data_IF_622272382856
#
_entry.id   IF_622272382856
#
_cell.length_a   1.000
_cell.length_b   1.000
_cell.length_c   1.000
_cell.angle_alpha   90.00
_cell.angle_beta   90.00
_cell.angle_gamma   90.00
#
_symmetry.space_group_name_H-M   'P 1'
#
loop_
_entity.id
_entity.type
_entity.pdbx_description
1 polymer ?
#
# COMPACT_ATOMS: atom_id res chain seq x y z
N UNK A 1 -13.77 -0.49 9.39
CA UNK A 1 -12.70 0.32 8.98
C UNK A 1 -11.38 -0.40 9.83
N UNK A 2 -10.36 0.03 9.83
CA UNK A 2 -10.02 -0.46 10.16
C UNK A 2 -8.77 0.91 10.50
N UNK A 3 -8.05 0.85 11.98
CA UNK A 3 -7.73 2.46 12.12
C UNK A 3 -5.95 2.00 12.46
N UNK A 4 -4.87 2.69 11.59
CA UNK A 4 -3.19 2.27 12.25
C UNK A 4 -2.39 3.28 11.52
N UNK A 5 -1.30 3.25 12.29
CA UNK A 5 -0.12 4.32 11.38
C UNK A 5 0.62 3.09 10.81
N UNK A 6 0.43 1.71 10.05
CA UNK A 6 0.93 1.24 9.35
C UNK A 6 0.45 0.86 7.75
N UNK A 7 1.31 1.32 6.81
CA UNK A 7 0.53 1.77 5.77
C UNK A 7 0.53 0.60 4.84
N UNK A 8 1.01 -1.07 4.94
CA UNK A 8 0.93 -2.60 4.34
C UNK A 8 -0.72 -2.71 4.97
N UNK A 9 -1.24 -2.57 5.68
CA UNK A 9 -2.63 -2.57 5.84
C UNK A 9 -3.45 -1.88 5.21
N UNK A 10 -3.23 -1.12 3.62
CA UNK A 10 -3.29 -0.57 2.94
C UNK A 10 -4.15 -1.53 1.94
N UNK A 11 -3.33 -2.93 2.05
CA UNK A 11 -3.68 -3.78 0.69
C UNK A 11 -5.18 -4.44 1.52
N UNK A 12 -5.76 -3.92 2.49
CA UNK A 12 -6.86 -4.91 3.22
C UNK A 12 -8.41 -3.78 2.55
N UNK A 13 -7.73 -2.92 2.11
CA UNK A 13 -8.83 -2.11 1.36
C UNK A 13 -9.83 -3.37 0.26
N UNK A 14 -11.35 -2.92 0.72
CA UNK A 14 -11.75 -3.77 -0.53
C UNK A 14 -13.40 -2.70 -0.26
N UNK A 15 -14.35 -2.95 -0.82
CA UNK A 15 -15.37 -2.44 -1.01
C UNK A 15 -16.66 -2.33 0.83
N UNK A 16 -16.30 -3.00 1.34
CA UNK A 16 -16.81 -3.02 2.75
C UNK A 16 -15.54 -2.19 3.82
N UNK A 17 -14.11 -2.58 3.42
CA UNK A 17 -13.32 -2.21 4.49
C UNK A 17 -12.13 -1.23 3.83
N UNK A 18 -12.15 -0.24 4.49
CA UNK A 18 -11.55 0.92 4.58
C UNK A 18 -10.26 0.99 5.73
N UNK A 19 -9.42 2.18 5.50
CA UNK A 19 -8.24 1.86 6.14
C UNK A 19 -7.75 3.30 6.47
N UNK A 20 -7.73 3.82 7.90
CA UNK A 20 -7.39 5.22 8.42
C UNK A 20 -6.32 5.25 8.78
N UNK A 21 -5.44 6.20 8.23
CA UNK A 21 -3.93 5.95 8.57
C UNK A 21 -3.84 7.19 9.48
N UNK A 22 -2.98 6.92 10.13
CA UNK A 22 -2.90 8.10 11.62
C UNK A 22 -1.72 8.91 11.05
N UNK A 23 -1.97 10.17 10.95
CA UNK A 23 -1.27 11.32 10.20
C UNK A 23 -0.26 11.70 11.63
N UNK A 24 -0.64 12.87 12.53
CA UNK A 24 -0.04 12.59 13.67
C UNK A 24 -0.95 13.18 14.79
N UNK A 25 -0.75 12.68 16.18
CA UNK A 25 -1.21 12.58 17.43
C UNK A 25 -2.53 12.35 17.61
N UNK A 26 -3.10 10.79 17.02
CA UNK A 26 -4.04 10.44 17.05
C UNK A 26 -5.50 11.31 16.91
N UNK A 27 -6.07 12.60 16.64
CA UNK A 27 -6.57 13.01 16.11
C UNK A 27 -6.95 13.45 14.79
N UNK A 28 -5.85 12.97 13.81
CA UNK A 28 -6.36 13.38 12.25
C UNK A 28 -6.06 12.14 11.48
N UNK A 29 -7.13 11.62 11.00
CA UNK A 29 -7.09 10.55 10.28
C UNK A 29 -7.14 10.69 8.65
N UNK A 30 -6.33 9.82 7.92
CA UNK A 30 -6.12 9.60 6.63
C UNK A 30 -6.85 9.04 6.43
N UNK A 31 -8.22 8.96 5.34
CA UNK A 31 -9.23 7.52 5.13
C UNK A 31 -9.05 7.28 3.81
N UNK A 32 -8.31 6.40 3.77
CA UNK A 32 -8.31 5.19 2.46
C UNK A 32 -9.51 4.60 2.26
N UNK A 33 -10.39 4.96 1.34
CA UNK A 33 -11.62 3.92 0.80
C UNK A 33 -10.47 3.90 -0.70
N UNK A 34 -11.78 2.69 -1.22
CA UNK A 34 -10.93 1.96 -2.00
C UNK A 34 -10.82 2.74 -4.18
N UNK A 35 -12.10 3.75 -3.96
CA UNK A 35 -11.76 4.99 -5.04
C UNK A 35 -10.75 5.63 -5.13
N UNK A 36 -10.46 5.68 -3.30
CA UNK A 36 -9.48 7.01 -3.31
C UNK A 36 -8.03 6.19 -3.31
N UNK A 37 -7.92 5.13 -3.20
CA UNK A 37 -6.86 3.75 -3.40
C UNK A 37 -6.56 3.82 -4.89
N UNK A 38 -7.60 3.93 -5.67
CA UNK A 38 -7.18 3.45 -6.80
C UNK A 38 -6.68 4.88 -7.72
N UNK A 39 -7.81 5.85 -7.01
CA UNK A 39 -7.17 7.28 -7.82
C UNK A 39 -5.76 7.65 -7.38
N UNK A 40 -5.15 7.20 -6.42
CA UNK A 40 -3.69 7.33 -5.73
C UNK A 40 -2.55 6.59 -6.10
N UNK A 41 -2.67 5.65 -5.99
CA UNK A 41 -1.89 4.10 -6.53
C UNK A 41 -2.15 3.74 -7.83
N UNK A 42 -2.81 3.94 -8.88
CA UNK A 42 -3.49 3.23 -9.90
C UNK A 42 -3.51 1.77 -10.05
N UNK A 43 -3.51 1.15 -9.08
CA UNK A 43 -3.69 -0.08 -8.96
C UNK A 43 -4.40 -0.83 -7.77
N UNK A 44 -4.55 -2.14 -7.58
CA UNK A 44 -5.41 -3.12 -7.44
C UNK A 44 -5.02 -3.11 -5.28
N UNK A 45 -5.77 -2.76 -4.38
CA UNK A 45 -4.84 -2.70 -2.68
C UNK A 45 -4.19 -4.25 -2.57
N UNK A 46 -4.45 -5.01 -3.80
CA UNK A 46 -3.95 -6.60 -3.59
C UNK A 46 -2.87 -6.43 -4.14
N UNK A 47 -2.41 -5.96 -5.11
CA UNK A 47 -0.95 -4.84 -6.01
C UNK A 47 -0.23 -4.85 -5.10
N UNK A 48 -0.07 -3.84 -4.23
CA UNK A 48 0.84 -3.54 -2.98
C UNK A 48 1.47 -4.51 -2.86
N UNK A 49 1.10 -5.70 -2.52
CA UNK A 49 2.18 -6.99 -1.77
C UNK A 49 2.77 -7.15 -2.83
N UNK A 50 2.49 -7.55 -4.51
CA UNK A 50 3.45 -7.67 -5.47
C UNK A 50 4.61 -6.75 -5.65
N UNK A 51 3.63 -4.99 -5.22
CA UNK A 51 5.28 -4.26 -5.61
C UNK A 51 6.11 -3.97 -3.99
N UNK A 52 5.64 -4.19 -2.63
CA UNK A 52 6.74 -5.01 -1.43
C UNK A 52 7.56 -6.37 -2.10
N UNK A 53 7.30 -7.18 -2.57
CA UNK A 53 7.57 -8.38 -2.90
C UNK A 53 8.91 -7.92 -3.77
N UNK A 54 8.52 -6.67 -5.05
CA UNK A 54 9.59 -6.62 -5.98
C UNK A 54 10.52 -5.56 -4.77
N UNK A 55 10.19 -4.39 -4.56
CA UNK A 55 11.07 -3.88 -3.87
C UNK A 55 11.57 -4.20 -2.94
N UNK A 56 11.24 -4.96 -1.93
CA UNK A 56 11.67 -4.83 -0.47
C UNK A 56 11.16 -4.10 0.35
N UNK A 57 11.63 -4.35 1.57
CA UNK A 57 10.36 -3.56 2.91
C UNK A 57 12.25 -3.74 3.59
N UNK A 58 12.61 -2.42 3.48
CA UNK A 58 13.74 -2.24 4.83
C UNK A 58 13.19 -1.79 5.99
N UNK A 59 12.43 -1.53 6.63
CA UNK A 59 11.84 -1.63 8.21
C UNK A 59 11.72 -3.07 8.23
N UNK A 60 10.80 -4.31 7.39
CA UNK A 60 11.23 -5.82 7.87
C UNK A 60 12.53 -6.60 7.35
N UNK A 61 13.47 -5.99 7.21
CA UNK A 61 14.57 -6.48 7.10
C UNK A 61 14.45 -7.52 5.44
N UNK A 62 13.32 -7.12 4.79
CA UNK A 62 13.03 -8.08 3.22
C UNK A 62 13.62 -7.26 1.98
N UNK A 63 14.89 -7.44 1.46
CA UNK A 63 15.93 -7.23 0.71
C UNK A 63 14.88 -7.01 -0.76
N UNK A 64 13.95 -7.64 -0.87
CA UNK A 64 13.36 -7.69 -2.68
C UNK A 64 14.25 -8.26 -3.43
N UNK A 65 13.80 -7.98 -4.56
CA UNK A 65 14.82 -7.72 -5.96
C UNK A 65 15.79 -7.13 -6.30
N UNK A 66 16.60 -7.32 -6.86
CA UNK A 66 17.64 -6.57 -6.68
C UNK A 66 17.76 -6.32 -7.92
N UNK A 67 17.38 -4.60 -8.27
CA UNK A 67 17.22 -3.71 -9.52
C UNK A 67 16.28 -3.61 -9.91
N UNK A 68 14.98 -3.89 -8.97
CA UNK A 68 13.62 -3.41 -9.31
C UNK A 68 13.23 -2.58 -8.40
N UNK A 69 13.06 -1.42 -8.55
CA UNK A 69 12.39 -0.37 -7.61
C UNK A 69 11.01 0.29 -8.16
N UNK A 70 10.22 0.36 -7.50
CA UNK A 70 8.49 1.00 -7.22
C UNK A 70 8.12 1.15 -9.05
N UNK A 71 8.84 1.60 -9.68
CA UNK A 71 8.26 2.30 -11.00
C UNK A 71 8.56 1.18 -12.12
N UNK A 72 9.61 0.07 -11.90
CA UNK A 72 9.57 -1.16 -12.66
C UNK A 72 8.46 -2.32 -12.45
N UNK A 73 8.27 -2.35 -10.64
CA UNK A 73 7.52 -3.67 -10.20
C UNK A 73 6.09 -3.37 -11.15
N UNK A 74 5.52 -2.02 -10.49
CA UNK A 74 4.49 -1.35 -10.95
C UNK A 74 4.21 -1.50 -13.01
N UNK A 75 5.71 -1.60 -13.95
CA UNK A 75 5.19 -1.73 -14.86
C UNK A 75 5.12 -3.52 -15.33
N UNK A 76 5.78 -4.19 -14.15
CA UNK A 76 5.85 -5.94 -14.42
C UNK A 76 4.74 -6.73 -13.84
N UNK A 77 3.56 -5.78 -12.78
CA UNK A 77 2.53 -6.13 -12.77
C UNK A 77 1.23 -5.58 -13.34
N UNK A 78 1.51 -4.35 -13.96
CA UNK A 78 0.13 -4.16 -15.03
C UNK A 78 0.52 -4.59 -16.01
N UNK A 79 1.63 -5.81 -16.30
CA UNK A 79 1.53 -6.40 -18.08
C UNK A 79 1.11 -7.70 -17.78
#
# INVERSE_FOLDING_TARGET
YIITGDRDLLQCINENVEVWLIKKGFNIYNRYTLNRFNEEYELAPQQLIDIKAFMGDTADGYAGVKGIGEKTAIKLIQQ
#
